data_IF_750297353845
#
_entry.id   IF_750297353845
#
_cell.length_a   1.000
_cell.length_b   1.000
_cell.length_c   1.000
_cell.angle_alpha   90.00
_cell.angle_beta   90.00
_cell.angle_gamma   90.00
#
_symmetry.space_group_name_H-M   'P 1'
#
loop_
_entity.id
_entity.type
_entity.pdbx_description
1 polymer ?
#
# COMPACT_ATOMS: atom_id res chain seq x y z
N UNK A 1 -3.64 -15.93 9.33
CA UNK A 1 -2.39 -15.49 9.42
C UNK A 1 -1.87 -15.13 8.24
N UNK A 2 -1.35 -13.86 8.02
CA UNK A 2 -0.83 -13.54 6.41
C UNK A 2 0.49 -13.61 5.95
N UNK A 3 0.99 -14.92 6.59
CA UNK A 3 2.12 -15.28 5.99
C UNK A 3 2.41 -15.80 4.43
N UNK A 4 1.07 -16.40 3.81
CA UNK A 4 1.24 -17.25 2.94
C UNK A 4 1.43 -16.37 1.43
N UNK A 5 0.87 -14.75 1.95
CA UNK A 5 0.98 -13.71 0.68
C UNK A 5 2.25 -13.30 -0.46
N UNK A 6 3.10 -13.62 0.66
CA UNK A 6 4.39 -12.97 0.50
C UNK A 6 5.47 -14.32 1.00
N UNK A 7 5.20 -15.18 0.79
CA UNK A 7 5.97 -16.34 1.38
C UNK A 7 6.91 -16.71 0.22
N UNK A 8 7.39 -17.98 0.68
CA UNK A 8 8.45 -18.32 -0.06
C UNK A 8 8.38 -18.69 -1.47
N UNK A 9 7.38 -19.14 -1.53
CA UNK A 9 7.46 -19.41 -3.28
C UNK A 9 7.31 -18.26 -4.09
N UNK A 10 6.56 -17.09 -3.84
CA UNK A 10 6.31 -15.50 -4.20
C UNK A 10 7.81 -14.87 -4.56
N UNK A 11 8.34 -14.85 -3.27
CA UNK A 11 9.93 -14.34 -3.28
C UNK A 11 10.95 -15.24 -3.79
N UNK A 12 10.60 -16.90 -3.71
CA UNK A 12 11.72 -17.41 -5.22
C UNK A 12 11.69 -16.76 -6.45
N UNK A 13 9.77 -16.88 -6.81
CA UNK A 13 9.70 -16.78 -8.44
C UNK A 13 10.21 -14.93 -8.69
N UNK A 14 10.19 -14.47 -7.55
CA UNK A 14 10.60 -12.59 -7.54
C UNK A 14 12.20 -12.84 -7.97
N UNK A 15 13.34 -13.96 -7.41
CA UNK A 15 14.72 -13.71 -7.40
C UNK A 15 14.66 -14.92 -8.72
N UNK A 16 14.16 -15.35 -9.52
CA UNK A 16 14.12 -15.70 -10.97
C UNK A 16 14.19 -15.03 -11.96
N UNK A 17 12.85 -14.15 -12.19
CA UNK A 17 12.00 -13.27 -12.96
C UNK A 17 12.25 -12.48 -12.44
N UNK A 18 12.70 -11.37 -12.01
CA UNK A 18 12.91 -9.86 -10.99
C UNK A 18 14.14 -9.63 -10.47
N UNK A 19 15.09 -10.23 -10.81
CA UNK A 19 16.65 -10.49 -9.88
C UNK A 19 16.87 -8.72 -10.08
N UNK A 20 17.00 -8.07 -11.10
CA UNK A 20 17.59 -6.71 -11.56
C UNK A 20 16.32 -5.59 -11.39
N UNK A 21 14.69 -6.15 -11.09
CA UNK A 21 13.99 -5.05 -10.72
C UNK A 21 14.11 -4.44 -9.55
N UNK A 22 13.18 -3.13 -9.00
CA UNK A 22 13.77 -2.72 -7.86
C UNK A 22 12.35 -3.01 -7.15
N UNK A 23 12.80 -3.60 -5.69
CA UNK A 23 12.44 -4.09 -4.64
C UNK A 23 11.35 -3.38 -3.89
N UNK A 24 10.50 -3.58 -3.03
CA UNK A 24 9.69 -2.36 -2.31
C UNK A 24 8.95 -3.23 -1.27
N UNK A 25 8.52 -2.89 -0.16
CA UNK A 25 8.29 -3.45 0.82
C UNK A 25 7.93 -2.76 1.85
N UNK A 26 6.31 -2.38 2.27
CA UNK A 26 5.64 -2.10 3.34
C UNK A 26 5.62 -2.65 4.81
N UNK A 27 6.33 -2.02 5.95
CA UNK A 27 6.26 -2.44 7.20
C UNK A 27 5.83 -3.30 7.52
N UNK A 28 4.40 -3.94 7.38
CA UNK A 28 4.01 -5.12 7.58
C UNK A 28 3.49 -5.97 6.76
N UNK A 29 4.69 -6.24 5.59
CA UNK A 29 4.92 -7.46 4.91
C UNK A 29 5.60 -8.59 5.51
N UNK A 30 5.19 -9.69 5.40
CA UNK A 30 5.74 -11.34 5.72
C UNK A 30 7.47 -10.82 5.58
N UNK A 31 8.00 -11.76 6.28
CA UNK A 31 9.17 -11.72 6.89
C UNK A 31 10.81 -11.93 5.81
N UNK A 32 10.02 -12.76 4.88
CA UNK A 32 10.70 -13.32 3.57
C UNK A 32 10.76 -12.13 2.27
N UNK A 33 9.62 -11.63 1.97
CA UNK A 33 9.88 -10.35 1.01
C UNK A 33 10.24 -9.22 1.82
N UNK A 34 9.81 -9.38 3.11
CA UNK A 34 10.83 -7.69 3.53
C UNK A 34 12.35 -7.83 3.73
N UNK A 35 12.78 -9.20 3.71
CA UNK A 35 14.11 -9.33 4.11
C UNK A 35 14.65 -9.16 2.46
N UNK A 36 14.25 -9.84 1.53
CA UNK A 36 14.40 -9.47 -0.07
C UNK A 36 14.12 -7.96 -0.25
N UNK A 37 13.63 -7.16 -0.03
CA UNK A 37 13.53 -5.55 -0.07
C UNK A 37 14.88 -4.79 0.84
N UNK A 38 14.58 -5.02 2.26
CA UNK A 38 15.99 -5.42 2.63
C UNK A 38 17.35 -5.63 1.79
N UNK A 39 17.41 -6.48 1.71
CA UNK A 39 18.95 -6.90 0.54
C UNK A 39 18.64 -5.58 -0.71
N UNK A 40 17.86 -5.43 -1.33
CA UNK A 40 18.21 -4.89 -2.24
C UNK A 40 17.89 -3.18 -2.11
N UNK A 41 17.69 -3.12 -0.85
CA UNK A 41 17.64 -1.82 -0.20
C UNK A 41 19.42 -1.65 -0.34
N UNK A 42 20.14 -2.46 0.17
CA UNK A 42 21.48 -2.11 0.55
C UNK A 42 22.29 -1.88 -0.71
N UNK A 43 21.61 -2.47 -1.50
CA UNK A 43 22.31 -2.57 -3.12
C UNK A 43 21.84 -0.44 -4.17
N UNK A 44 21.23 -0.11 -3.10
CA UNK A 44 20.23 1.17 -3.93
C UNK A 44 18.89 0.78 -4.53
N UNK A 45 18.33 -0.69 -4.84
CA UNK A 45 18.01 -1.80 -5.57
C UNK A 45 16.23 -1.63 -4.84
N UNK A 46 16.38 -0.81 -3.80
CA UNK A 46 15.10 -1.05 -2.70
C UNK A 46 14.46 -0.63 -2.14
N UNK A 47 13.57 -0.37 -1.43
CA UNK A 47 13.16 0.36 -0.51
C UNK A 47 12.11 -0.54 0.99
N UNK A 48 12.05 -0.15 1.97
CA UNK A 48 11.23 -0.53 3.03
C UNK A 48 10.62 0.68 3.80
N UNK A 49 9.61 0.76 4.09
CA UNK A 49 8.64 2.15 4.44
C UNK A 49 7.25 1.77 4.35
N UNK A 50 6.98 3.15 4.88
CA UNK A 50 5.20 3.47 4.60
C UNK A 50 5.40 3.00 3.03
N UNK A 51 3.90 3.40 2.76
CA UNK A 51 2.78 3.70 1.79
C UNK A 51 3.76 5.09 0.96
N UNK A 52 3.95 6.16 1.77
CA UNK A 52 4.56 7.03 1.04
C UNK A 52 5.83 6.65 0.38
N UNK A 53 6.56 6.05 1.31
CA UNK A 53 8.29 5.80 1.35
C UNK A 53 8.62 5.41 -0.22
N UNK A 54 7.16 3.77 -0.45
CA UNK A 54 7.82 3.38 -2.04
C UNK A 54 7.21 4.29 -2.84
N UNK A 55 5.84 5.49 -2.84
CA UNK A 55 5.34 6.17 -3.82
C UNK A 55 7.12 7.11 -4.33
N UNK A 56 7.31 7.57 -3.42
CA UNK A 56 8.17 8.52 -3.30
C UNK A 56 9.57 7.68 -4.23
N UNK A 57 10.03 6.53 -3.29
CA UNK A 57 11.27 5.82 -4.25
C UNK A 57 10.75 5.77 -5.82
N UNK A 58 9.33 5.23 -6.18
CA UNK A 58 9.32 4.75 -7.49
C UNK A 58 10.01 6.35 -8.43
N UNK A 59 9.02 7.00 -7.84
CA UNK A 59 8.96 8.85 -8.41
C UNK A 59 10.70 9.09 -8.53
N UNK A 60 11.34 9.20 -7.34
CA UNK A 60 12.43 9.34 -7.50
C UNK A 60 13.56 8.73 -8.66
N UNK A 61 13.26 7.76 -9.02
CA UNK A 61 13.81 6.22 -9.84
C UNK A 61 13.22 6.77 -11.37
N UNK A 62 11.93 7.26 -11.43
CA UNK A 62 11.24 7.27 -13.08
C UNK A 62 12.06 9.16 -13.52
N UNK A 63 12.16 9.07 -12.16
CA UNK A 63 12.45 11.49 -12.46
C UNK A 63 13.76 10.85 -13.17
N UNK A 64 14.77 9.99 -12.09
CA UNK A 64 15.85 9.80 -12.59
C UNK A 64 16.11 9.38 -13.90
N UNK A 65 15.50 8.40 -14.60
CA UNK A 65 15.52 7.64 -15.65
C UNK A 65 15.11 9.02 -17.03
N UNK A 66 14.29 9.64 -16.67
CA UNK A 66 13.62 10.86 -17.29
C UNK A 66 14.36 11.93 -17.43
N UNK A 67 15.42 12.50 -16.40
CA UNK A 67 16.32 13.24 -16.46
C UNK A 67 17.62 13.13 -17.38
N UNK A 68 17.77 11.43 -17.49
CA UNK A 68 18.97 11.34 -18.29
C UNK A 68 18.80 10.82 -20.26
N UNK A 69 17.75 10.77 -20.14
CA UNK A 69 16.92 10.61 -21.07
C UNK A 69 17.56 9.82 -22.30
N UNK A 70 17.31 8.39 -21.92
CA UNK A 70 17.75 7.44 -22.19
C UNK A 70 16.83 6.33 -22.27
N UNK A 71 16.69 5.63 -23.39
CA UNK A 71 15.54 4.75 -23.75
C UNK A 71 16.20 3.40 -22.39
N UNK A 72 15.05 3.36 -21.61
CA UNK A 72 15.20 2.47 -20.41
C UNK A 72 14.17 2.03 -19.96
N UNK A 73 13.76 0.80 -19.49
CA UNK A 73 12.71 -0.37 -18.94
C UNK A 73 12.97 -0.46 -17.37
N UNK A 74 12.12 0.07 -16.81
CA UNK A 74 11.94 0.10 -15.31
C UNK A 74 11.43 -0.67 -14.55
N UNK A 75 11.83 -1.72 -13.98
CA UNK A 75 10.77 -2.63 -13.38
C UNK A 75 10.86 -2.86 -11.69
N UNK A 76 9.64 -2.14 -11.05
CA UNK A 76 9.00 -2.21 -9.79
C UNK A 76 8.36 -3.14 -9.53
N UNK A 77 8.99 -4.35 -8.01
CA UNK A 77 8.11 -4.86 -7.78
C UNK A 77 7.74 -4.47 -6.15
N UNK A 78 5.81 -4.89 -6.06
CA UNK A 78 5.47 -4.64 -4.73
C UNK A 78 5.31 -4.78 -3.78
N UNK A 79 5.81 -4.95 -2.82
CA UNK A 79 5.74 -5.93 -1.33
C UNK A 79 4.31 -4.47 -0.73
N UNK A 80 3.12 -4.48 -0.91
CA UNK A 80 2.07 -3.97 -0.19
C UNK A 80 1.08 -3.95 -0.50
N UNK A 81 -0.07 -3.68 -0.18
CA UNK A 81 -1.67 -4.07 -0.10
C UNK A 81 -2.11 -3.08 -1.55
N UNK A 82 -2.53 -4.04 -2.03
CA UNK A 82 -3.48 -3.66 -3.88
C UNK A 82 -3.99 -2.08 -3.60
N UNK A 83 -4.61 -2.09 -2.82
CA UNK A 83 -4.96 -0.65 -2.60
C UNK A 83 -4.08 0.33 -2.83
N UNK A 84 -2.39 0.43 -2.92
CA UNK A 84 -1.63 1.21 -3.39
C UNK A 84 -1.97 1.55 -4.66
N UNK A 85 -1.72 0.32 -5.93
CA UNK A 85 -1.19 -0.02 -7.25
C UNK A 85 -1.79 0.77 -8.18
N UNK A 86 -3.79 1.54 -7.73
CA UNK A 86 -3.98 2.52 -8.83
C UNK A 86 -3.62 3.84 -8.17
N UNK A 87 -3.25 4.17 -7.12
CA UNK A 87 -2.26 5.46 -6.68
C UNK A 87 -0.41 5.70 -7.06
N UNK A 88 -0.25 4.52 -7.15
CA UNK A 88 1.65 4.51 -7.39
C UNK A 88 1.16 4.39 -9.05
N UNK A 89 0.17 4.06 -9.83
CA UNK A 89 0.37 3.95 -11.30
C UNK A 89 -0.66 5.45 -12.01
N UNK A 90 -1.24 5.95 -11.41
CA UNK A 90 -1.61 7.18 -11.58
C UNK A 90 -0.32 8.77 -11.37
N UNK A 91 0.18 8.09 -10.13
CA UNK A 91 1.34 8.99 -10.67
C UNK A 91 2.70 8.89 -11.08
N UNK A 92 2.71 7.91 -11.66
CA UNK A 92 4.03 7.00 -13.01
C UNK A 92 3.29 7.76 -13.71
N UNK A 93 2.10 7.59 -14.40
CA UNK A 93 1.74 8.10 -15.71
C UNK A 93 1.54 9.96 -15.75
N UNK A 94 1.19 10.34 -14.23
CA UNK A 94 0.94 11.76 -14.55
C UNK A 94 2.71 12.21 -14.55
N UNK A 95 3.73 11.67 -14.21
CA UNK A 95 5.20 11.82 -14.15
C UNK A 95 5.68 11.85 -15.37
N UNK A 96 5.36 10.62 -16.55
CA UNK A 96 5.63 10.18 -18.19
C UNK A 96 4.77 11.21 -18.91
N UNK A 97 3.39 11.69 -18.68
CA UNK A 97 2.56 12.63 -19.36
C UNK A 97 3.41 13.95 -19.34
N UNK A 98 3.96 14.59 -18.19
CA UNK A 98 4.41 15.74 -17.72
C UNK A 98 5.50 15.62 -18.87
N UNK A 99 6.40 14.53 -19.19
CA UNK A 99 7.61 14.58 -20.05
C UNK A 99 7.36 14.31 -21.77
N UNK A 100 6.22 13.66 -21.98
CA UNK A 100 5.78 13.15 -23.56
C UNK A 100 5.57 14.19 -24.53
N UNK A 101 6.07 15.98 -23.93
CA UNK A 101 5.79 17.29 -25.04
C UNK A 101 6.92 17.26 -26.08
N UNK A 102 8.45 16.33 -25.92
CA UNK A 102 9.17 16.52 -26.62
C UNK A 102 9.58 15.49 -27.57
N UNK A 103 10.87 15.21 -28.15
CA UNK A 103 11.18 14.40 -29.00
C UNK A 103 12.17 13.82 -27.85
N UNK A 104 12.28 12.67 -26.83
CA UNK A 104 12.68 12.20 -25.95
C UNK A 104 12.21 10.85 -25.97
N UNK A 105 13.51 10.15 -25.06
CA UNK A 105 13.53 8.59 -24.91
C UNK A 105 12.48 7.90 -24.51
N UNK A 106 12.66 6.75 -24.89
CA UNK A 106 11.25 5.95 -24.41
C UNK A 106 10.98 5.34 -23.36
N UNK A 107 10.55 5.73 -22.44
CA UNK A 107 10.64 4.86 -20.99
C UNK A 107 9.71 4.43 -20.82
N UNK A 108 9.40 2.94 -20.13
CA UNK A 108 8.62 1.92 -20.09
C UNK A 108 8.62 1.49 -18.44
N UNK A 109 7.88 1.62 -17.88
CA UNK A 109 7.68 1.25 -16.56
C UNK A 109 7.03 0.42 -16.17
N UNK A 110 7.48 -1.03 -15.83
CA UNK A 110 6.74 -2.45 -15.49
C UNK A 110 6.60 -2.05 -13.75
N UNK A 111 5.45 -1.90 -13.49
CA UNK A 111 4.73 -2.31 -12.17
C UNK A 111 4.29 -3.47 -11.82
N UNK A 112 5.37 -4.18 -11.20
CA UNK A 112 4.67 -6.09 -10.64
C UNK A 112 4.02 -5.79 -9.35
N UNK A 113 2.92 -6.17 -9.33
CA UNK A 113 2.39 -6.70 -7.84
C UNK A 113 1.94 -8.27 -7.80
N UNK A 114 2.84 -9.19 -7.05
CA UNK A 114 3.03 -9.97 -6.67
C UNK A 114 2.03 -10.85 -6.15
N UNK A 115 1.38 -11.78 -6.59
CA UNK A 115 0.04 -12.24 -5.72
C UNK A 115 0.66 -14.14 -6.33
N UNK A 116 0.13 -14.30 -4.89
CA UNK A 116 -0.32 -15.72 -5.17
C UNK A 116 -1.23 -16.58 -6.08
N UNK A 117 -0.71 -17.41 -6.18
CA UNK A 117 -2.29 -17.48 -7.60
C UNK A 117 -3.26 -18.20 -7.50
N UNK A 118 -3.65 -18.52 -5.94
CA UNK A 118 -4.79 -18.50 -5.04
C UNK A 118 -5.63 -17.32 -5.08
N UNK A 119 -5.04 -15.66 -5.31
CA UNK A 119 -5.16 -14.48 -5.26
C UNK A 119 -5.92 -13.89 -6.50
N UNK A 120 -6.09 -14.76 -7.85
CA UNK A 120 -6.14 -14.31 -8.69
C UNK A 120 -7.47 -14.32 -9.41
N UNK A 121 -8.13 -13.74 -9.64
CA UNK A 121 -9.61 -13.27 -10.82
C UNK A 121 -9.27 -13.14 -11.76
N UNK A 122 -10.23 -14.02 -12.63
CA UNK A 122 -10.38 -13.91 -14.03
C UNK A 122 -11.81 -13.16 -14.04
N UNK A 123 -11.64 -12.04 -15.03
CA UNK A 123 -12.32 -11.57 -15.74
C UNK A 123 -13.45 -11.97 -16.44
N UNK A 124 -14.84 -12.52 -16.05
CA UNK A 124 -15.39 -12.71 -17.48
C UNK A 124 -15.52 -11.52 -18.44
N UNK A 125 -15.30 -11.60 -20.01
CA UNK A 125 -15.83 -10.81 -20.96
C UNK A 125 -16.98 -10.59 -20.70
N UNK A 126 -17.62 -10.40 -20.21
CA UNK A 126 -19.34 -9.96 -19.68
C UNK A 126 -19.39 -8.25 -19.84
N UNK A 127 -19.78 -7.99 -21.15
CA UNK A 127 -20.40 -6.47 -21.48
C UNK A 127 -21.11 -5.84 -20.40
N UNK A 128 -20.56 -5.11 -19.39
CA UNK A 128 -21.11 -4.05 -19.13
C UNK A 128 -20.52 -2.62 -19.49
N UNK A 129 -21.37 -2.03 -20.39
CA UNK A 129 -21.12 -0.81 -20.63
C UNK A 129 -20.74 0.34 -19.59
N UNK A 130 -19.96 0.36 -18.92
CA UNK A 130 -19.57 1.63 -18.09
C UNK A 130 -19.30 2.84 -19.01
N UNK A 131 -19.82 4.01 -19.26
CA UNK A 131 -19.73 4.53 -20.24
C UNK A 131 -18.48 6.00 -19.42
N UNK A 132 -16.76 5.70 -19.66
CA UNK A 132 -15.90 6.59 -19.25
C UNK A 132 -14.94 6.72 -20.26
N UNK A 133 -14.45 7.87 -21.14
CA UNK A 133 -13.42 7.85 -22.13
C UNK A 133 -11.79 7.60 -21.44
N UNK A 134 -12.26 7.14 -20.01
CA UNK A 134 -10.93 6.28 -19.54
C UNK A 134 -10.47 5.28 -19.23
N UNK A 135 -11.58 4.77 -19.57
CA UNK A 135 -12.02 2.95 -18.57
C UNK A 135 -11.21 1.61 -20.08
N UNK A 136 -10.73 2.48 -21.14
CA UNK A 136 -11.01 1.57 -21.88
C UNK A 136 -10.02 0.62 -22.09
N UNK A 137 -8.74 0.45 -21.07
CA UNK A 137 -7.57 -0.23 -20.94
C UNK A 137 -7.77 -1.49 -20.10
N UNK A 138 -8.42 -0.75 -19.33
CA UNK A 138 -8.74 -1.96 -17.98
C UNK A 138 -10.05 -3.02 -18.36
N UNK A 139 -10.63 -2.51 -19.62
CA UNK A 139 -11.04 -3.32 -19.73
C UNK A 139 -10.94 -4.70 -21.21
N UNK A 140 -9.35 -5.07 -20.63
CA UNK A 140 -8.42 -5.77 -21.37
C UNK A 140 -8.07 -6.36 -20.76
N UNK A 141 -7.71 -6.44 -19.36
CA UNK A 141 -7.21 -7.06 -18.51
C UNK A 141 -8.07 -8.55 -18.43
N UNK A 142 -7.59 -8.93 -18.87
CA UNK A 142 -8.23 -10.69 -18.95
C UNK A 142 -8.00 -11.21 -17.12
N UNK A 143 -7.17 -10.71 -16.47
CA UNK A 143 -6.95 -10.98 -14.64
C UNK A 143 -6.67 -10.27 -14.19
N UNK A 144 -6.87 -10.01 -12.96
CA UNK A 144 -7.34 -8.96 -12.03
C UNK A 144 -6.33 -9.55 -10.52
N UNK A 145 -5.47 -8.93 -9.87
CA UNK A 145 -5.32 -9.31 -8.91
C UNK A 145 -6.56 -8.85 -7.71
N UNK A 146 -7.02 -10.28 -6.67
CA UNK A 146 -8.07 -10.07 -6.01
C UNK A 146 -8.88 -11.38 -5.87
N UNK A 147 -9.71 -11.54 -4.95
CA UNK A 147 -10.68 -12.89 -5.40
C UNK A 147 -11.99 -12.50 -6.00
N UNK A 148 -12.40 -13.70 -6.60
CA UNK A 148 -13.64 -13.38 -7.85
C UNK A 148 -15.10 -13.08 -6.79
N UNK A 149 -15.97 -12.48 -7.31
CA UNK A 149 -17.15 -12.19 -6.28
C UNK A 149 -17.60 -12.39 -4.82
N UNK A 150 -16.79 -10.98 -4.43
CA UNK A 150 -17.51 -10.17 -3.13
C UNK A 150 -17.21 -11.09 -2.19
N UNK A 151 -16.83 -12.28 -2.30
CA UNK A 151 -16.07 -12.96 -0.47
C UNK A 151 -14.70 -11.87 -0.35
N UNK A 152 -15.01 -11.37 0.81
CA UNK A 152 -13.04 -10.59 1.49
C UNK A 152 -12.08 -11.70 0.90
N UNK A 153 -10.69 -11.48 0.62
CA UNK A 153 -9.84 -12.37 0.91
C UNK A 153 -10.19 -12.65 2.17
N UNK A 154 -9.97 -14.15 2.66
CA UNK A 154 -10.57 -15.30 3.84
C UNK A 154 -9.21 -14.22 4.57
N UNK A 155 -9.69 -14.37 6.11
CA UNK A 155 -8.70 -14.45 7.33
C UNK A 155 -7.20 -15.71 6.85
N UNK A 156 -7.32 -16.01 6.24
CA UNK A 156 -6.52 -17.28 5.35
C UNK A 156 -5.31 -16.71 4.35
N UNK A 157 -5.48 -15.00 3.63
CA UNK A 157 -4.75 -14.53 3.22
C UNK A 157 -4.38 -14.59 1.61
N UNK A 158 -5.57 -14.73 0.58
CA UNK A 158 -5.55 -14.93 -0.01
C UNK A 158 -4.90 -13.81 -1.31
N UNK A 159 -5.91 -12.47 -1.33
CA UNK A 159 -5.23 -11.29 -1.69
C UNK A 159 -4.92 -10.20 -0.41
N UNK A 160 -3.67 -9.50 -1.22
CA UNK A 160 -4.01 -8.29 -0.06
C UNK A 160 -4.50 -7.12 -0.15
N UNK A 161 -5.54 -7.25 0.10
CA UNK A 161 -6.87 -6.82 0.23
C UNK A 161 -7.76 -6.36 2.05
N UNK A 162 -7.29 -5.38 2.37
CA UNK A 162 -8.03 -5.39 3.69
C UNK A 162 -9.35 -5.67 3.77
N UNK A 163 -10.12 -6.30 4.23
CA UNK A 163 -12.00 -6.44 3.97
C UNK A 163 -12.59 -5.03 4.24
N UNK A 164 -11.57 -4.55 5.65
CA UNK A 164 -12.72 -3.41 6.53
C UNK A 164 -12.21 -2.15 5.68
N UNK A 165 -10.90 -1.91 4.91
CA UNK A 165 -11.06 -0.70 3.85
C UNK A 165 -11.99 -1.36 2.77
N UNK A 166 -12.14 -2.06 2.75
CA UNK A 166 -13.01 -2.81 1.14
C UNK A 166 -14.58 -2.03 1.55
N UNK A 167 -15.05 -1.74 3.08
CA UNK A 167 -16.32 -2.16 2.79
C UNK A 167 -17.06 -0.72 2.95
N UNK A 168 -16.21 0.68 2.68
CA UNK A 168 -16.63 1.66 1.57
C UNK A 168 -16.72 1.51 0.44
N UNK A 169 -18.56 2.06 -0.47
CA UNK A 169 -18.40 1.70 -1.47
C UNK A 169 -19.02 3.04 -2.06
N UNK A 170 -18.74 3.09 -3.13
CA UNK A 170 -18.95 4.32 -3.95
C UNK A 170 -20.32 4.87 -3.52
N UNK A 171 -21.56 3.99 -3.84
CA UNK A 171 -22.93 3.76 -3.41
C UNK A 171 -23.28 4.44 -1.63
N UNK A 172 -22.85 3.57 -1.28
CA UNK A 172 -22.62 4.16 0.31
C UNK A 172 -21.83 5.68 0.35
N UNK A 173 -20.77 5.81 0.31
CA UNK A 173 -20.78 7.43 0.21
C UNK A 173 -21.75 8.40 -0.56
N UNK A 174 -21.84 8.15 -1.36
CA UNK A 174 -22.92 8.77 -2.02
C UNK A 174 -24.43 9.30 -1.54
N UNK A 175 -24.66 8.32 -0.99
CA UNK A 175 -25.97 7.89 0.23
C UNK A 175 -25.55 8.83 1.05
N UNK A 176 -24.51 8.71 1.87
CA UNK A 176 -23.90 9.79 2.44
C UNK A 176 -23.78 11.42 2.61
N UNK A 177 -23.18 11.71 1.38
CA UNK A 177 -23.13 13.05 0.87
C UNK A 177 -24.39 13.29 0.27
N UNK A 178 -25.83 12.91 0.01
CA UNK A 178 -27.09 13.43 -0.17
C UNK A 178 -27.60 13.60 1.15
N UNK A 179 -27.25 12.91 2.02
CA UNK A 179 -27.67 13.37 3.94
C UNK A 179 -27.00 14.64 4.22
N UNK A 180 -25.77 15.20 3.79
CA UNK A 180 -25.58 16.35 4.13
C UNK A 180 -26.02 17.57 3.40
N UNK A 181 -26.37 19.14 3.93
CA UNK A 181 -26.22 19.23 5.58
C UNK A 181 -27.02 18.34 6.18
N UNK A 182 -26.78 17.64 7.48
CA UNK A 182 -27.66 16.48 8.21
C UNK A 182 -28.44 17.19 8.95
N UNK A 183 -29.47 17.74 8.25
CA UNK A 183 -30.78 18.38 8.66
C UNK A 183 -31.71 17.62 9.66
N UNK A 184 -31.89 16.61 9.29
CA UNK A 184 -32.78 15.64 10.18
C UNK A 184 -31.82 14.63 10.99
N UNK A 185 -30.76 14.95 11.62
CA UNK A 185 -29.86 13.93 12.73
C UNK A 185 -29.45 12.23 12.01
N UNK A 186 -29.69 12.02 10.79
CA UNK A 186 -30.24 11.34 10.37
C UNK A 186 -28.54 10.05 10.61
N UNK A 187 -27.47 10.82 10.47
CA UNK A 187 -25.95 10.38 10.66
C UNK A 187 -25.50 10.13 11.59
N UNK A 188 -26.57 10.66 12.56
CA UNK A 188 -26.29 10.42 14.29
C UNK A 188 -26.26 8.76 14.58
N UNK A 189 -26.99 7.85 14.02
CA UNK A 189 -26.39 6.58 14.00
C UNK A 189 -25.66 5.86 13.87
N UNK A 190 -24.55 6.51 12.54
CA UNK A 190 -23.12 6.29 12.15
C UNK A 190 -22.32 6.60 12.87
N UNK A 191 -22.69 7.80 13.54
CA UNK A 191 -21.18 8.26 15.04
C UNK A 191 -20.53 7.52 15.62
N UNK A 192 -19.60 7.10 15.31
CA UNK A 192 -18.71 6.46 16.21
C UNK A 192 -18.78 6.60 17.56
N UNK A 193 -18.94 5.67 18.64
CA UNK A 193 -19.11 5.90 19.91
C UNK A 193 -18.04 6.08 20.58
N UNK A 194 -18.53 7.67 21.33
CA UNK A 194 -17.06 8.08 21.90
C UNK A 194 -16.80 6.79 23.30
N UNK A 195 -15.83 6.64 23.39
CA UNK A 195 -15.08 5.82 24.36
C UNK A 195 -14.93 6.87 25.49
N UNK A 196 -16.04 6.62 26.08
CA UNK A 196 -15.36 7.62 27.31
C UNK A 196 -15.15 6.80 28.60
N UNK A 197 -14.44 5.56 28.68
CA UNK A 197 -14.12 4.60 29.60
C UNK A 197 -12.55 5.16 30.05
N UNK A 198 -12.52 4.93 31.39
CA UNK A 198 -11.27 5.17 32.33
C UNK A 198 -10.75 3.66 32.49
N UNK A 199 -9.33 4.17 32.43
CA UNK A 199 -8.36 3.24 32.82
C UNK A 199 -8.85 3.11 34.90
N UNK A 200 -8.37 1.53 34.90
CA UNK A 200 -8.37 1.61 36.23
C UNK A 200 -7.43 2.30 37.89
N UNK A 201 -6.26 3.75 36.59
CA UNK A 201 -5.95 5.06 37.43
C UNK A 201 -6.72 6.08 37.07
N UNK A 202 -7.95 5.92 36.62
CA UNK A 202 -9.14 7.03 36.70
C UNK A 202 -8.62 8.16 35.45
N UNK A 203 -7.87 7.65 34.92
CA UNK A 203 -7.51 8.56 33.23
C UNK A 203 -8.29 8.06 32.37
N UNK A 204 -8.55 8.88 31.30
CA UNK A 204 -9.36 8.45 30.07
C UNK A 204 -8.65 7.47 29.32
N UNK A 205 -9.52 6.31 28.59
CA UNK A 205 -8.59 6.01 27.20
C UNK A 205 -8.20 7.09 26.46
N UNK A 206 -8.60 7.33 26.03
CA UNK A 206 -8.20 8.76 25.22
C UNK A 206 -6.91 9.37 25.72
N UNK A 207 -7.10 9.80 27.18
CA UNK A 207 -6.12 10.41 27.24
C UNK A 207 -4.23 9.75 27.24
N UNK A 208 -4.77 8.41 28.06
CA UNK A 208 -3.78 7.53 27.88
C UNK A 208 -3.19 7.34 26.55
N UNK A 209 -4.20 6.97 25.56
CA UNK A 209 -3.95 6.51 24.21
C UNK A 209 -3.41 7.59 23.23
N UNK A 210 -3.41 8.84 23.58
CA UNK A 210 -2.80 9.85 22.78
C UNK A 210 -1.00 10.31 23.38
N UNK A 211 -0.57 9.67 24.85
CA UNK A 211 0.39 10.17 24.86
C UNK A 211 1.68 9.25 24.19
N UNK A 212 1.33 7.92 23.78
CA UNK A 212 2.23 7.81 22.93
C UNK A 212 2.22 8.45 21.62
N UNK A 213 1.29 8.82 21.01
CA UNK A 213 0.90 9.25 19.52
C UNK A 213 1.81 10.58 19.56
N UNK A 214 1.80 11.24 20.93
CA UNK A 214 2.52 12.79 20.95
C UNK A 214 3.80 12.34 21.50
N UNK A 215 4.39 11.12 21.97
CA UNK A 215 5.55 10.91 21.92
C UNK A 215 6.17 10.41 20.94
N UNK A 216 5.78 9.72 19.74
CA UNK A 216 6.08 9.11 18.85
C UNK A 216 6.34 10.67 17.80
N UNK A 217 5.37 11.86 17.80
CA UNK A 217 5.92 12.88 16.91
C UNK A 217 6.81 13.70 17.31
N UNK A 218 6.59 13.43 18.83
CA UNK A 218 8.10 14.29 19.55
C UNK A 218 9.60 13.86 19.16
N UNK A 219 9.80 12.63 18.65
CA UNK A 219 10.76 11.86 18.40
C UNK A 219 11.29 11.91 16.68
N UNK A 220 9.98 12.06 16.15
CA UNK A 220 9.85 11.99 14.33
C UNK A 220 10.64 13.99 14.34
N UNK A 221 10.35 15.16 15.57
CA UNK A 221 10.92 16.15 15.09
C UNK A 221 12.33 16.27 16.01
N UNK A 222 12.45 15.63 16.48
CA UNK A 222 14.14 15.49 17.50
C UNK A 222 14.46 14.39 17.57
N UNK A 223 15.36 13.88 16.92
CA UNK A 223 15.84 12.68 16.57
C UNK A 223 17.03 12.84 18.06
N UNK A 224 16.72 12.69 19.21
CA UNK A 224 17.69 12.05 20.29
C UNK A 224 18.38 10.96 19.91
N UNK A 225 19.59 11.35 19.69
CA UNK A 225 20.59 10.81 19.68
C UNK A 225 20.48 10.40 21.18
N UNK A 226 19.97 8.88 21.68
CA UNK A 226 19.96 8.52 22.91
C UNK A 226 20.69 6.89 22.71
N UNK A 227 22.06 7.06 22.50
CA UNK A 227 22.42 5.82 22.86
C UNK A 227 22.54 5.55 24.48
N UNK A 228 21.28 4.83 24.65
CA UNK A 228 20.74 4.32 26.19
C UNK A 228 20.32 3.20 26.13
N UNK A 229 21.28 1.47 25.51
CA UNK A 229 20.66 0.62 26.03
C UNK A 229 20.41 0.17 27.36
N UNK A 230 19.35 -0.04 26.66
CA UNK A 230 18.17 -0.73 28.27
C UNK A 230 18.50 -2.04 28.57
N UNK A 231 19.70 -1.89 29.16
CA UNK A 231 20.29 -3.21 29.77
C UNK A 231 19.24 -2.95 30.81
N UNK A 232 18.12 -4.33 30.64
CA UNK A 232 16.87 -4.54 31.64
C UNK A 232 18.07 -5.76 32.37
N UNK A 233 18.78 -5.60 33.66
CA UNK A 233 18.96 -6.35 34.88
C UNK A 233 17.88 -6.53 35.95
N UNK A 234 18.17 -7.95 34.82
CA UNK A 234 17.07 -8.40 35.71
C UNK A 234 17.74 -9.05 36.77
N UNK A 235 17.36 -8.47 38.00
CA UNK A 235 18.10 -9.12 39.30
C UNK A 235 17.03 -9.81 40.39
N UNK A 236 16.94 -11.54 39.78
CA UNK A 236 16.75 -12.48 40.26
C UNK A 236 17.38 -12.29 41.83
N UNK A 237 15.72 -12.17 43.09
CA UNK A 237 16.14 -12.36 43.94
C UNK A 237 15.64 -13.82 44.44
#
# INVERSE_FOLDING_TARGET
>A
MVHDMFGHEVVGKIKEQYCDAFLTAHFEVPGEMFSLAMEAKRRAMGVVGSTQNILDFIKDHVMGALDRNVDEHLQFVLGTESGMITSIVAAVQELLHLYSSQERANIEVEIVFPVSSDAISKTSNGSHHVGSSMATDLNSLTIVPGVSSGEGCSIHGGCASCPYMKMNTLGSLLKVCHQLPDKNNKLSVYQANRINVRTPLGKSVAEVGCEPILHMRHFQVSPIVLLYIFTLDVQLS
#
